data_IF_168212622640
#
_entry.id   IF_168212622640
#
_cell.length_a   1.000
_cell.length_b   1.000
_cell.length_c   1.000
_cell.angle_alpha   90.00
_cell.angle_beta   90.00
_cell.angle_gamma   90.00
#
_symmetry.space_group_name_H-M   'P 1'
#
loop_
_entity.id
_entity.type
_entity.pdbx_description
1 polymer ?
#
# COMPACT_ATOMS: atom_id res chain seq x y z
N UNK A 1 -28.11 3.34 8.49
CA UNK A 1 -26.74 3.96 9.43
C UNK A 1 -26.17 3.03 9.82
N UNK A 2 -24.79 3.04 10.02
CA UNK A 2 -24.33 2.05 10.50
C UNK A 2 -24.79 1.77 11.93
N UNK A 3 -25.14 0.44 13.13
CA UNK A 3 -25.25 0.19 14.44
C UNK A 3 -24.31 1.33 14.89
N UNK A 4 -25.07 1.79 15.67
CA UNK A 4 -23.61 2.94 17.30
C UNK A 4 -22.90 2.34 17.16
N UNK A 5 -22.70 1.03 18.06
CA UNK A 5 -21.76 0.03 18.51
C UNK A 5 -20.87 -0.68 17.00
N UNK A 6 -20.82 -0.46 15.98
CA UNK A 6 -19.98 -0.79 14.96
C UNK A 6 -18.48 -0.97 14.64
N UNK A 7 -18.29 -1.82 14.60
CA UNK A 7 -17.00 -1.90 14.64
C UNK A 7 -16.40 -2.80 13.30
N UNK A 8 -15.46 -1.88 12.41
CA UNK A 8 -14.75 -2.48 10.72
C UNK A 8 -14.74 -4.29 11.11
N UNK A 9 -15.23 -5.03 10.25
CA UNK A 9 -14.18 -6.34 10.13
C UNK A 9 -13.68 -5.65 9.44
N UNK A 10 -12.22 -7.01 9.44
CA UNK A 10 -10.86 -7.23 8.53
C UNK A 10 -11.68 -6.62 7.44
N UNK A 11 -12.66 -7.47 6.57
CA UNK A 11 -13.07 -7.55 5.24
C UNK A 11 -13.86 -6.43 5.00
N UNK A 12 -14.22 -5.42 5.65
CA UNK A 12 -14.89 -4.18 5.34
C UNK A 12 -13.33 -2.88 5.31
N UNK A 13 -12.51 -3.47 6.30
CA UNK A 13 -11.24 -2.83 5.65
C UNK A 13 -10.41 -2.98 4.83
N UNK A 14 -10.29 -4.14 4.45
CA UNK A 14 -10.05 -4.44 2.92
C UNK A 14 -10.40 -4.03 1.79
N UNK A 15 -12.36 -3.66 1.80
CA UNK A 15 -12.83 -3.35 0.92
C UNK A 15 -12.76 -1.69 0.88
N UNK A 16 -12.54 -1.33 2.00
CA UNK A 16 -12.78 0.65 1.93
C UNK A 16 -11.43 0.91 0.73
N UNK A 17 -11.68 1.98 -0.11
CA UNK A 17 -10.95 2.49 -0.69
C UNK A 17 -10.67 4.04 -0.43
N UNK A 18 -9.42 3.67 0.54
CA UNK A 18 -8.60 5.03 0.99
C UNK A 18 -7.16 5.13 -0.16
N UNK A 19 -7.40 6.81 -0.64
CA UNK A 19 -6.33 7.08 -1.82
C UNK A 19 -4.89 7.28 -1.11
N UNK A 20 -4.28 6.31 -1.28
CA UNK A 20 -2.19 6.59 -0.80
C UNK A 20 -2.20 7.75 -2.07
N UNK A 21 -1.63 8.35 -0.30
CA UNK A 21 -0.97 9.52 -0.95
C UNK A 21 0.79 9.62 -0.26
N UNK A 22 1.66 9.77 -1.38
CA UNK A 22 3.28 9.66 -0.48
C UNK A 22 4.16 8.19 -1.16
N UNK A 23 4.67 7.96 -0.39
CA UNK A 23 5.47 6.48 -0.32
C UNK A 23 5.41 6.13 0.97
N UNK A 24 5.15 4.35 1.00
CA UNK A 24 4.92 3.84 2.37
C UNK A 24 5.84 2.77 2.05
N UNK A 25 6.55 2.61 3.27
CA UNK A 25 6.71 1.55 3.34
C UNK A 25 6.93 0.15 4.84
N UNK A 26 6.51 -1.06 4.28
CA UNK A 26 5.66 -1.85 5.34
C UNK A 26 6.88 -3.00 5.17
N UNK A 27 7.68 -3.09 6.48
CA UNK A 27 9.02 -4.17 6.53
C UNK A 27 7.64 -5.35 7.29
N UNK A 28 8.14 -6.27 6.34
CA UNK A 28 7.19 -7.73 6.37
C UNK A 28 8.15 -8.64 6.66
N UNK A 29 8.18 -10.20 6.86
CA UNK A 29 9.39 -11.34 7.19
C UNK A 29 8.23 -11.88 6.42
N UNK A 30 8.56 -13.61 5.72
CA UNK A 30 8.09 -14.19 4.84
C UNK A 30 9.12 -15.49 5.09
N UNK A 31 8.66 -16.10 6.25
CA UNK A 31 9.80 -17.61 6.39
C UNK A 31 11.14 -17.14 6.70
N UNK A 32 12.59 -17.29 6.01
CA UNK A 32 13.82 -17.06 6.41
C UNK A 32 14.34 -15.52 6.30
N UNK A 33 13.28 -14.77 5.14
CA UNK A 33 13.34 -13.74 4.04
C UNK A 33 12.67 -12.50 4.81
N UNK A 34 13.74 -11.43 5.00
CA UNK A 34 13.08 -10.33 5.65
C UNK A 34 12.41 -9.58 4.06
N UNK A 35 11.35 -9.01 4.19
CA UNK A 35 11.09 -7.80 2.51
C UNK A 35 10.67 -6.45 3.22
N UNK A 36 10.57 -5.47 2.39
CA UNK A 36 10.04 -4.26 2.17
C UNK A 36 9.29 -4.26 1.06
N UNK A 37 7.93 -4.12 1.28
CA UNK A 37 6.74 -3.50 0.19
C UNK A 37 6.96 -1.98 0.03
N UNK A 38 7.18 -1.29 -0.51
CA UNK A 38 7.05 -0.20 -0.93
C UNK A 38 5.92 0.48 -1.65
N UNK A 39 4.36 0.83 -0.89
CA UNK A 39 3.65 1.64 -1.54
C UNK A 39 3.55 2.80 -2.30
N UNK A 40 3.17 3.12 -3.43
CA UNK A 40 3.58 4.71 -3.69
C UNK A 40 1.97 5.03 -4.47
N UNK A 41 1.74 6.36 -3.97
CA UNK A 41 0.90 6.83 -4.19
C UNK A 41 0.50 6.96 -5.87
N UNK A 42 -0.74 6.23 -6.60
CA UNK A 42 -1.09 6.34 -7.74
C UNK A 42 -1.50 6.89 -9.07
N UNK A 43 -1.52 8.64 -8.19
CA UNK A 43 -2.25 10.13 -8.27
C UNK A 43 -1.00 10.91 -9.22
N UNK A 44 -1.31 11.30 -10.57
CA UNK A 44 -0.43 12.19 -10.98
C UNK A 44 0.37 12.86 -10.68
N UNK A 45 0.05 13.61 -9.45
CA UNK A 45 1.10 14.66 -8.48
C UNK A 45 1.90 13.42 -7.79
N UNK A 46 1.94 11.96 -7.38
CA UNK A 46 2.76 11.58 -6.54
C UNK A 46 3.68 10.83 -7.69
N UNK A 47 3.21 10.48 -8.73
CA UNK A 47 4.64 9.81 -9.85
C UNK A 47 5.61 10.89 -9.87
N UNK A 48 6.19 11.78 -9.47
CA UNK A 48 6.90 12.40 -9.45
C UNK A 48 8.02 12.11 -8.60
N UNK A 49 7.40 11.50 -7.37
CA UNK A 49 7.95 10.31 -6.30
C UNK A 49 8.91 9.37 -6.61
N UNK A 50 8.25 8.44 -7.97
CA UNK A 50 8.23 7.27 -7.85
C UNK A 50 9.97 6.62 -8.01
N UNK A 51 10.48 7.85 -8.71
CA UNK A 51 12.19 7.19 -8.98
C UNK A 51 12.75 7.90 -7.64
N UNK A 52 12.05 7.95 -6.36
CA UNK A 52 13.07 8.17 -5.15
C UNK A 52 12.89 6.49 -4.80
N UNK A 53 11.97 5.60 -4.60
CA UNK A 53 11.20 4.40 -4.63
C UNK A 53 12.15 3.10 -5.35
N UNK A 54 12.71 3.16 -6.85
CA UNK A 54 13.53 2.34 -7.78
C UNK A 54 14.50 2.09 -7.54
N UNK A 55 15.23 2.94 -6.39
CA UNK A 55 16.54 3.06 -6.42
C UNK A 55 16.84 1.56 -5.20
N UNK A 56 17.15 0.23 -5.89
CA UNK A 56 16.96 -0.58 -4.29
C UNK A 56 16.19 -1.88 -4.43
N UNK A 57 15.30 -1.09 -5.81
CA UNK A 57 14.19 -2.31 -5.74
C UNK A 57 14.36 -3.55 -6.35
N UNK A 58 14.36 -4.54 -6.09
CA UNK A 58 14.33 -6.04 -6.47
C UNK A 58 13.31 -6.52 -6.96
N UNK A 59 12.35 -6.01 -7.18
CA UNK A 59 11.13 -6.54 -7.94
C UNK A 59 9.95 -5.51 -8.06
N UNK A 60 8.96 -5.13 -9.20
CA UNK A 60 7.98 -4.52 -9.51
C UNK A 60 6.73 -5.36 -9.56
N UNK A 61 5.72 -4.76 -8.50
CA UNK A 61 4.30 -5.52 -8.95
C UNK A 61 3.24 -4.53 -9.17
N UNK A 62 2.80 -4.56 -10.31
CA UNK A 62 1.99 -3.33 -11.49
C UNK A 62 0.73 -3.89 -11.75
N UNK A 63 -0.45 -3.42 -10.83
CA UNK A 63 -1.69 -3.79 -11.09
C UNK A 63 -2.45 -2.74 -12.03
N UNK A 64 -3.29 -3.65 -12.79
CA UNK A 64 -4.39 -3.02 -13.38
C UNK A 64 -5.70 -3.71 -13.52
N UNK A 65 -6.60 -2.95 -13.59
CA UNK A 65 -7.50 -3.05 -13.32
C UNK A 65 -8.63 -4.20 -14.20
#
# INVERSE_FOLDING_TARGET
>A
MLAPDYLPSKEDLMRLKFKTCGIHEIPFKCNQYSYTMTDVGGASSDRRKWIHCFDGANQIIYVVD
#
